data_IF_003802965355
#
_entry.id   IF_003802965355
#
_cell.length_a   1.000
_cell.length_b   1.000
_cell.length_c   1.000
_cell.angle_alpha   90.00
_cell.angle_beta   90.00
_cell.angle_gamma   90.00
#
_symmetry.space_group_name_H-M   'P 1'
#
loop_
_entity.id
_entity.type
_entity.pdbx_description
1 polymer ?
#
# COMPACT_ATOMS: atom_id res chain seq x y z
N UNK A 1 9.42 11.68 -6.54
CA UNK A 1 8.78 12.17 -5.65
C UNK A 1 8.32 11.07 -4.58
N UNK A 2 7.78 11.58 -3.41
CA UNK A 2 7.21 10.74 -2.44
C UNK A 2 6.44 11.42 -1.55
N UNK A 3 5.03 10.84 -0.79
CA UNK A 3 3.85 10.95 -0.16
C UNK A 3 3.56 9.90 0.48
N UNK A 4 2.59 9.99 1.34
CA UNK A 4 2.12 8.74 2.22
C UNK A 4 0.86 8.87 1.66
N UNK A 5 0.69 7.22 2.30
CA UNK A 5 -0.59 7.27 2.39
C UNK A 5 -1.47 6.21 3.58
N UNK A 6 -2.63 6.24 4.02
CA UNK A 6 -2.83 5.20 4.77
C UNK A 6 -2.83 3.90 4.39
N UNK A 7 -2.24 2.68 4.77
CA UNK A 7 -2.27 1.33 4.60
C UNK A 7 -3.63 1.08 4.53
N UNK A 8 -4.76 1.10 5.39
CA UNK A 8 -6.19 0.49 5.43
C UNK A 8 -7.19 1.09 4.47
N UNK A 9 -7.04 2.00 3.53
CA UNK A 9 -7.40 3.14 2.69
C UNK A 9 -7.24 2.06 0.99
N UNK A 10 -8.20 1.42 0.72
CA UNK A 10 -8.17 0.57 -0.55
C UNK A 10 -8.04 1.29 -1.76
N UNK A 11 -8.90 2.45 -1.64
CA UNK A 11 -8.88 3.17 -3.25
C UNK A 11 -7.68 3.96 -3.53
N UNK A 12 -7.22 4.56 -1.84
CA UNK A 12 -5.47 5.09 -2.38
C UNK A 12 -4.45 4.10 -2.87
N UNK A 13 -4.93 2.85 -1.84
CA UNK A 13 -3.39 1.96 -2.19
C UNK A 13 -3.84 1.77 -3.49
N UNK A 14 -4.62 1.00 -4.27
CA UNK A 14 -4.87 0.40 -5.50
C UNK A 14 -4.49 2.01 -6.35
N UNK A 15 -4.91 3.04 -6.43
CA UNK A 15 -4.69 4.52 -7.23
C UNK A 15 -3.26 4.49 -7.09
N UNK A 16 -2.50 4.69 -5.78
CA UNK A 16 -0.86 4.97 -6.08
C UNK A 16 0.08 3.46 -6.88
N UNK A 17 -0.51 2.36 -6.35
CA UNK A 17 0.25 1.67 -7.22
C UNK A 17 -0.12 0.91 -8.21
N UNK A 18 -1.58 0.59 -8.58
CA UNK A 18 -1.72 0.42 -10.03
C UNK A 18 -1.61 1.01 -10.92
N UNK A 19 -2.95 2.70 -10.70
CA UNK A 19 -2.67 3.55 -11.83
C UNK A 19 -1.44 4.33 -11.64
N UNK A 20 -1.14 5.08 -11.02
CA UNK A 20 0.12 5.52 -10.64
C UNK A 20 1.70 5.04 -11.02
N UNK A 21 1.52 3.73 -10.59
CA UNK A 21 3.09 3.10 -10.78
C UNK A 21 3.84 2.91 -9.82
N UNK A 22 3.27 3.98 -8.41
CA UNK A 22 4.38 4.02 -7.21
C UNK A 22 4.62 2.79 -7.09
N UNK A 23 5.79 2.59 -6.04
CA UNK A 23 6.04 1.70 -4.82
C UNK A 23 5.79 1.80 -3.63
N UNK A 24 6.36 1.32 -2.64
CA UNK A 24 6.18 1.34 -1.48
C UNK A 24 7.55 0.03 -0.56
N UNK A 25 7.87 0.83 0.50
CA UNK A 25 9.15 0.12 1.14
C UNK A 25 9.24 0.76 2.13
N UNK A 26 8.74 1.08 3.41
CA UNK A 26 8.57 1.82 4.06
C UNK A 26 7.59 2.33 4.58
N UNK A 27 7.16 2.03 6.15
CA UNK A 27 6.60 1.63 6.51
C UNK A 27 6.29 3.10 8.22
N UNK A 28 5.52 3.84 8.16
CA UNK A 28 5.70 5.03 9.47
C UNK A 28 4.57 4.58 10.14
N UNK A 29 4.90 4.05 12.14
CA UNK A 29 4.27 3.48 12.45
C UNK A 29 3.73 4.95 13.19
N UNK A 30 2.32 5.75 13.38
CA UNK A 30 1.47 6.28 14.23
C UNK A 30 2.48 7.95 13.33
N UNK A 31 2.50 7.90 12.45
CA UNK A 31 2.97 9.39 12.03
C UNK A 31 2.81 10.84 12.07
N UNK A 32 1.62 10.71 12.41
CA UNK A 32 0.88 12.15 12.40
C UNK A 32 0.25 12.29 14.45
N UNK A 33 0.33 10.97 15.23
CA UNK A 33 -0.27 10.71 16.36
C UNK A 33 -1.82 10.24 15.74
N UNK A 34 -2.48 10.22 16.94
CA UNK A 34 -4.42 9.54 16.83
C UNK A 34 -4.74 11.23 16.87
N UNK A 35 -5.59 11.13 15.32
CA UNK A 35 -6.50 11.70 15.16
C UNK A 35 -7.77 11.80 15.74
N UNK A 36 -9.25 12.91 15.94
CA UNK A 36 -10.45 12.30 15.49
C UNK A 36 -11.16 12.57 14.26
N UNK A 37 -10.35 12.76 13.24
CA UNK A 37 -10.69 12.33 12.10
C UNK A 37 -11.67 11.57 11.96
N UNK A 38 -12.90 11.61 11.21
CA UNK A 38 -13.92 10.05 10.96
C UNK A 38 -13.27 9.32 9.98
N UNK A 39 -12.23 9.78 8.88
CA UNK A 39 -11.67 8.56 8.42
C UNK A 39 -10.43 8.09 9.15
N UNK A 40 -9.52 8.29 10.01
CA UNK A 40 -8.57 7.75 10.95
C UNK A 40 -9.47 6.80 11.38
N UNK A 41 -10.58 7.14 11.98
CA UNK A 41 -11.34 6.03 12.78
C UNK A 41 -10.34 6.18 14.74
N UNK A 42 -9.79 7.25 15.41
CA UNK A 42 -9.14 7.40 15.99
C UNK A 42 -8.00 5.84 16.49
N UNK A 43 -7.33 5.31 14.91
CA UNK A 43 -6.52 4.85 14.72
C UNK A 43 -5.81 5.59 15.05
N UNK A 44 -4.20 4.63 15.14
CA UNK A 44 -2.62 5.45 14.76
C UNK A 44 -2.93 5.47 13.29
N UNK A 45 -1.90 6.80 12.98
CA UNK A 45 -1.75 7.15 11.57
C UNK A 45 -0.59 6.45 10.94
N UNK A 46 -1.06 5.05 11.02
CA UNK A 46 0.20 4.72 10.40
C UNK A 46 0.38 4.94 8.55
N UNK A 47 1.57 4.97 8.12
CA UNK A 47 1.80 5.22 6.55
C UNK A 47 2.67 4.89 5.61
N UNK A 48 2.08 4.47 4.96
CA UNK A 48 3.11 3.77 3.66
C UNK A 48 3.32 4.81 3.18
N UNK A 49 5.01 5.23 2.73
CA UNK A 49 5.80 6.40 1.53
C UNK A 49 5.28 5.50 0.37
N UNK A 50 4.58 6.23 -0.44
CA UNK A 50 4.65 5.99 -2.27
C UNK A 50 5.94 6.70 -2.62
N UNK A 51 6.46 5.93 -3.36
CA UNK A 51 7.98 6.67 -4.39
C UNK A 51 7.83 6.48 -5.31
N UNK A 52 7.56 7.51 -6.13
CA UNK A 52 6.99 7.34 -7.40
C UNK A 52 8.32 7.87 -8.60
N UNK A 53 9.09 6.82 -8.98
CA UNK A 53 9.87 7.10 -9.80
C UNK A 53 9.65 7.72 -11.42
N UNK A 54 9.03 9.07 -11.85
CA UNK A 54 8.81 9.44 -12.72
C UNK A 54 9.31 8.90 -14.17
N UNK A 55 10.32 8.73 -14.36
CA UNK A 55 11.35 8.36 -15.59
C UNK A 55 11.19 6.49 -15.45
N UNK A 56 10.95 5.95 -14.86
CA UNK A 56 11.70 4.62 -14.47
C UNK A 56 10.76 3.87 -15.40
N UNK A 57 11.04 2.51 -15.87
CA UNK A 57 10.44 1.77 -16.43
C UNK A 57 9.29 1.32 -16.33
N UNK A 58 8.74 1.35 -14.98
CA UNK A 58 7.76 0.75 -13.93
C UNK A 58 6.57 1.80 -14.06
N UNK A 59 7.07 3.08 -14.10
CA UNK A 59 5.91 4.41 -14.06
C UNK A 59 5.68 4.59 -15.72
N UNK A 60 6.85 4.29 -16.48
CA UNK A 60 6.73 4.33 -18.02
C UNK A 60 5.99 3.27 -18.81
N UNK A 61 5.74 2.52 -18.19
CA UNK A 61 4.94 1.27 -18.49
C UNK A 61 3.74 1.51 -18.06
N UNK A 62 3.27 2.34 -16.85
CA UNK A 62 1.81 2.58 -16.85
C UNK A 62 1.43 3.12 -17.44
N UNK A 63 2.13 4.24 -17.85
CA UNK A 63 1.41 5.91 -18.68
C UNK A 63 1.41 5.43 -19.96
N UNK A 64 2.21 4.52 -20.38
CA UNK A 64 2.00 4.06 -22.05
C UNK A 64 0.97 2.89 -22.16
N UNK A 65 0.52 2.18 -20.97
CA UNK A 65 -0.39 0.79 -21.33
C UNK A 65 -1.72 0.47 -20.05
N UNK A 66 -1.06 1.37 -19.50
CA UNK A 66 -2.52 1.20 -18.09
C UNK A 66 -1.75 0.10 -16.82
N UNK A 67 -0.36 -0.49 -17.22
CA UNK A 67 -0.03 -1.42 -16.32
C UNK A 67 1.34 -1.36 -16.25
N UNK A 68 2.05 -1.60 -14.99
CA UNK A 68 2.99 -1.91 -14.26
C UNK A 68 3.29 -3.49 -15.18
N UNK A 69 4.99 -3.74 -15.18
CA UNK A 69 5.67 -5.09 -15.76
C UNK A 69 5.18 -5.84 -14.88
N UNK A 70 4.57 -7.31 -14.97
CA UNK A 70 4.24 -8.25 -14.02
C UNK A 70 5.60 -8.53 -12.94
N UNK A 71 5.02 -8.69 -11.90
CA UNK A 71 5.73 -9.21 -10.73
C UNK A 71 5.50 -10.48 -10.47
N UNK A 72 6.60 -10.92 -9.33
CA UNK A 72 6.58 -12.26 -8.67
C UNK A 72 5.82 -12.10 -7.47
N UNK A 73 4.41 -12.53 -7.09
CA UNK A 73 3.86 -11.86 -6.01
C UNK A 73 4.85 -12.98 -4.87
N UNK A 74 5.35 -12.78 -4.10
CA UNK A 74 5.83 -13.37 -2.75
C UNK A 74 4.90 -13.07 -1.30
N UNK A 75 4.03 -12.17 -1.39
CA UNK A 75 3.14 -12.40 -0.32
C UNK A 75 2.10 -11.56 -0.83
N UNK A 76 0.96 -11.73 -0.10
CA UNK A 76 0.19 -10.78 0.03
C UNK A 76 -0.67 -10.41 1.55
N UNK A 77 -0.47 -9.28 1.35
CA UNK A 77 -1.25 -8.11 2.92
C UNK A 77 -2.29 -7.42 2.11
N UNK A 78 -3.39 -8.17 3.47
CA UNK A 78 -4.59 -7.89 2.66
C UNK A 78 -5.54 -6.81 3.65
N UNK A 79 -6.57 -6.01 3.24
CA UNK A 79 -7.42 -5.47 3.64
C UNK A 79 -8.87 -5.43 3.41
N UNK A 80 -9.66 -6.22 4.44
CA UNK A 80 -10.91 -6.62 4.29
C UNK A 80 -11.89 -5.12 4.03
N UNK A 81 -12.76 -5.79 3.29
CA UNK A 81 -13.91 -4.35 3.11
C UNK A 81 -14.57 -3.65 4.38
N UNK A 82 -14.76 -4.60 4.78
CA UNK A 82 -15.55 -4.00 6.09
C UNK A 82 -14.60 -3.23 7.02
N UNK A 83 -13.53 -2.59 6.43
CA UNK A 83 -12.50 -1.86 7.13
C UNK A 83 -13.14 -0.55 7.57
N UNK A 84 -13.76 -0.17 6.43
CA UNK A 84 -14.18 1.40 6.38
C UNK A 84 -15.88 1.33 7.55
N UNK A 85 -16.28 0.00 7.81
CA UNK A 85 -17.50 0.31 8.81
C UNK A 85 -16.87 0.27 9.82
N UNK A 86 -15.88 -0.88 10.47
CA UNK A 86 -15.09 -1.16 11.27
C UNK A 86 -14.58 0.26 11.95
N UNK A 87 -14.05 1.25 10.99
CA UNK A 87 -13.42 2.23 11.50
C UNK A 87 -14.84 3.45 11.78
N UNK A 88 -15.57 3.71 11.11
CA UNK A 88 -16.70 4.30 11.54
C UNK A 88 -17.50 4.04 12.73
N UNK A 89 -17.10 2.43 13.35
CA UNK A 89 -17.83 2.27 14.56
C UNK A 89 -17.33 2.22 15.64
N UNK A 90 -17.40 3.53 16.81
CA UNK A 90 -16.69 2.88 17.45
C UNK A 90 -16.92 1.47 18.39
N UNK A 91 -17.97 1.04 18.48
CA UNK A 91 -17.70 -0.64 18.83
C UNK A 91 -17.12 -1.87 18.09
N UNK A 92 -17.17 -1.37 16.89
CA UNK A 92 -16.26 -2.36 15.54
C UNK A 92 -15.05 -1.80 15.82
N UNK A 93 -14.66 -0.90 15.97
CA UNK A 93 -13.30 -0.52 16.16
C UNK A 93 -11.93 -1.21 16.44
N UNK A 94 -12.22 -2.33 17.31
CA UNK A 94 -11.22 -3.26 17.90
C UNK A 94 -11.22 -3.97 17.09
N UNK A 95 -11.64 -4.35 15.40
CA UNK A 95 -11.26 -5.19 14.79
C UNK A 95 -10.62 -4.20 13.42
N UNK A 96 -10.87 -2.96 13.37
CA UNK A 96 -10.11 -2.31 12.13
C UNK A 96 -8.62 -2.49 13.25
N UNK A 97 -8.45 -2.19 14.41
CA UNK A 97 -7.68 -2.16 15.04
C UNK A 97 -6.41 -3.38 14.68
N UNK A 98 -6.93 -4.75 15.11
CA UNK A 98 -6.40 -5.96 14.88
C UNK A 98 -5.80 -6.06 13.22
N UNK A 99 -6.43 -5.27 12.90
CA UNK A 99 -6.28 -5.37 11.23
C UNK A 99 -4.97 -5.03 10.95
N UNK A 100 -5.30 -3.50 11.25
CA UNK A 100 -3.58 -2.38 11.65
C UNK A 100 -2.22 -3.10 12.41
N UNK A 101 -2.51 -3.53 13.25
CA UNK A 101 -1.62 -4.31 13.80
C UNK A 101 -0.72 -5.51 13.48
N UNK A 102 -2.13 -6.37 12.83
CA UNK A 102 -1.60 -7.68 11.54
C UNK A 102 -0.58 -6.63 10.42
N UNK A 103 -1.04 -6.13 9.85
CA UNK A 103 -0.68 -5.46 8.76
C UNK A 103 0.82 -4.61 8.99
N UNK A 104 1.01 -4.25 10.09
CA UNK A 104 1.91 -3.53 10.49
C UNK A 104 3.02 -4.36 10.54
N UNK A 105 2.97 -5.35 11.34
CA UNK A 105 3.36 -6.60 11.57
C UNK A 105 4.10 -7.30 10.49
N UNK A 106 3.61 -7.31 9.29
CA UNK A 106 3.50 -8.13 8.13
C UNK A 106 4.37 -7.32 7.28
N UNK A 107 3.40 -5.46 6.95
CA UNK A 107 5.05 -4.84 5.83
C UNK A 107 5.93 -5.15 7.14
N UNK A 108 6.10 -4.42 8.04
CA UNK A 108 7.85 -4.52 8.68
C UNK A 108 8.96 -5.69 8.52
N UNK A 109 8.28 -6.92 8.84
CA UNK A 109 8.78 -8.18 8.19
C UNK A 109 9.04 -8.61 6.95
N UNK A 110 8.50 -7.94 5.93
CA UNK A 110 8.70 -8.52 4.55
C UNK A 110 9.63 -7.01 4.14
N UNK A 111 9.38 -6.18 4.85
CA UNK A 111 10.21 -4.62 4.04
C UNK A 111 11.74 -5.38 4.76
N UNK A 112 11.57 -5.46 6.07
CA UNK A 112 12.93 -6.35 6.55
C UNK A 112 13.98 -7.50 5.90
N UNK A 113 12.85 -8.00 4.67
CA UNK A 113 13.40 -9.14 3.96
C UNK A 113 13.59 -8.59 2.46
N UNK A 114 13.84 -7.65 2.57
CA UNK A 114 14.24 -7.04 0.75
C UNK A 114 13.26 -7.09 0.02
N UNK A 115 11.62 -7.26 0.59
CA UNK A 115 10.13 -7.28 -0.64
C UNK A 115 9.99 -5.66 -0.39
N UNK A 116 9.55 -5.53 -1.50
CA UNK A 116 8.72 -4.23 -1.88
C UNK A 116 7.06 -4.44 -1.93
N UNK A 117 6.11 -3.28 -1.70
CA UNK A 117 4.75 -3.14 -2.43
C UNK A 117 5.08 -3.03 -4.01
N UNK A 118 4.67 -3.93 -4.67
CA UNK A 118 4.94 -3.29 -6.05
C UNK A 118 3.71 -3.70 -6.79
N UNK A 119 2.42 -3.86 -6.45
CA UNK A 119 1.14 -3.91 -7.14
C UNK A 119 -0.24 -3.91 -6.32
N UNK A 120 -1.17 -3.82 -6.03
CA UNK A 120 -2.17 -3.97 -5.61
C UNK A 120 -3.38 -4.53 -6.58
N UNK A 121 -3.95 -5.51 -5.69
CA UNK A 121 -5.25 -6.25 -6.30
C UNK A 121 -6.69 -6.14 -5.33
N UNK A 122 -7.31 -5.87 -6.16
CA UNK A 122 -8.91 -5.30 -5.95
C UNK A 122 -9.66 -6.57 -5.81
N UNK A 123 -10.26 -7.19 -4.42
CA UNK A 123 -11.27 -8.44 -4.76
C UNK A 123 -12.87 -8.27 -4.81
N UNK A 124 -12.82 -9.21 -5.60
CA UNK A 124 -14.22 -9.05 -6.22
C UNK A 124 -15.23 -8.78 -4.89
N UNK A 125 -15.45 -8.79 -3.62
CA UNK A 125 -16.02 -8.54 -2.67
C UNK A 125 -15.83 -7.32 -2.47
N UNK A 126 -14.92 -6.78 -2.79
CA UNK A 126 -14.56 -4.97 -2.22
C UNK A 126 -13.07 -4.76 -1.11
N UNK A 127 -12.92 -5.91 -0.80
CA UNK A 127 -11.50 -5.92 -0.05
C UNK A 127 -10.29 -5.51 -1.43
N UNK A 128 -9.34 -5.64 -1.12
CA UNK A 128 -7.88 -5.15 -1.57
C UNK A 128 -6.68 -6.05 -0.93
N UNK A 129 -5.65 -5.97 -1.54
CA UNK A 129 -4.29 -6.69 -1.24
C UNK A 129 -3.01 -5.94 -1.49
N UNK A 130 -2.70 -5.83 -1.17
CA UNK A 130 -0.92 -5.47 -1.59
C UNK A 130 0.14 -6.81 -1.75
N UNK A 131 0.60 -6.10 -2.97
CA UNK A 131 1.02 -7.59 -3.70
C UNK A 131 2.61 -7.35 -3.35
N UNK A 132 3.17 -7.91 -2.56
CA UNK A 132 5.15 -7.83 -2.55
C UNK A 132 5.86 -8.69 -2.85
N UNK A 133 6.84 -8.78 -3.47
CA UNK A 133 7.69 -9.22 -3.85
C UNK A 133 9.57 -8.61 -4.13
N UNK A 134 10.06 -9.33 -4.56
CA UNK A 134 11.81 -8.43 -4.46
C UNK A 134 11.62 -7.28 -4.97
N UNK A 135 12.42 -6.11 -4.74
CA UNK A 135 12.81 -5.00 -4.86
C UNK A 135 13.93 -5.15 -6.84
N UNK A 136 13.78 -4.76 -7.17
CA UNK A 136 14.53 -4.53 -8.55
C UNK A 136 14.38 -3.26 -9.35
N UNK A 137 15.76 -2.92 -8.92
CA UNK A 137 16.66 -1.67 -8.77
C UNK A 137 16.25 -1.43 -10.69
N UNK A 138 16.68 -2.03 -11.44
CA UNK A 138 16.42 -2.02 -12.76
C UNK A 138 14.92 -1.22 -13.52
N UNK A 139 13.91 -1.15 -12.51
CA UNK A 139 12.65 -0.82 -12.35
C UNK A 139 12.90 0.83 -12.16
N UNK A 140 13.63 1.32 -11.58
CA UNK A 140 13.47 2.42 -11.05
C UNK A 140 14.52 3.55 -12.25
N UNK A 141 15.27 2.69 -12.92
CA UNK A 141 16.03 3.57 -13.88
C UNK A 141 15.37 3.94 -15.55
N UNK A 142 15.48 5.00 -15.89
CA UNK A 142 14.68 5.11 -17.42
C UNK A 142 15.34 3.82 -18.44
N UNK A 143 14.43 3.14 -18.99
CA UNK A 143 14.20 1.95 -20.28
C UNK A 143 15.98 2.70 -21.29
N UNK A 144 16.77 1.50 -21.01
CA UNK A 144 17.64 1.76 -21.96
C UNK A 144 17.48 1.45 -23.43
N UNK A 145 17.88 1.83 -24.25
CA UNK A 145 17.22 1.94 -25.63
C UNK A 145 18.31 0.90 -26.45
#
# INVERSE_FOLDING_TARGET
>A
MEWTFDPLEIKNAYFNLERLGAIARRYNVNQYGITESPLQGSLPTDRLVAEWWMTSRRVEAVLASGHHPAIKVEERISVPREIYDWKADKQLRANAEGIQARNRYLFETSFGRGRSCLGYERAADGGGSFLLGQWDENWMYPPTQ
#
